data_IF_327691745366
#
_entry.id   IF_327691745366
#
_cell.length_a   1.000
_cell.length_b   1.000
_cell.length_c   1.000
_cell.angle_alpha   90.00
_cell.angle_beta   90.00
_cell.angle_gamma   90.00
#
_symmetry.space_group_name_H-M   'P 1'
#
loop_
_entity.id
_entity.type
_entity.pdbx_description
1 polymer ?
#
# COMPACT_ATOMS: atom_id res chain seq x y z
N UNK A 1 2.06 -5.61 -9.64
CA UNK A 1 3.91 -6.78 -9.85
C UNK A 1 4.16 -7.21 -8.51
N UNK A 2 4.55 -8.52 -8.55
CA UNK A 2 4.57 -9.17 -6.86
C UNK A 2 5.74 -8.61 -6.44
N UNK A 3 5.98 -8.74 -5.03
CA UNK A 3 6.89 -8.28 -4.57
C UNK A 3 7.90 -9.31 -3.96
N UNK A 4 8.00 -10.63 -4.21
CA UNK A 4 8.61 -11.41 -4.25
C UNK A 4 10.02 -11.16 -4.83
N UNK A 5 11.19 -11.96 -4.49
CA UNK A 5 12.46 -11.28 -5.34
C UNK A 5 12.01 -11.85 -6.67
N UNK A 6 12.68 -11.54 -7.71
CA UNK A 6 12.93 -11.96 -8.90
C UNK A 6 11.48 -12.30 -9.84
N UNK A 7 10.13 -12.11 -9.11
CA UNK A 7 9.11 -12.69 -9.57
C UNK A 7 8.83 -11.43 -10.46
N UNK A 8 7.98 -11.48 -11.67
CA UNK A 8 7.77 -10.15 -12.42
C UNK A 8 6.02 -10.45 -12.52
N UNK A 9 5.10 -11.78 -12.37
CA UNK A 9 4.38 -11.99 -12.28
C UNK A 9 3.34 -10.96 -11.34
N UNK A 10 2.27 -10.37 -12.22
CA UNK A 10 0.89 -9.62 -11.63
C UNK A 10 0.54 -9.95 -10.21
N UNK A 11 0.49 -9.09 -9.69
CA UNK A 11 -0.33 -9.04 -8.30
C UNK A 11 -1.41 -9.47 -8.01
N UNK A 12 -2.00 -10.47 -7.68
CA UNK A 12 -3.44 -10.75 -7.06
C UNK A 12 -3.98 -10.64 -5.85
N UNK A 13 -3.10 -10.49 -4.67
CA UNK A 13 -3.45 -10.23 -3.31
C UNK A 13 -2.31 -9.40 -2.68
N UNK A 14 -2.78 -8.88 -1.71
CA UNK A 14 -2.56 -7.81 -1.10
C UNK A 14 -1.99 -8.29 0.41
N UNK A 15 -0.79 -8.26 0.93
CA UNK A 15 -0.56 -8.79 2.28
C UNK A 15 -0.27 -7.57 3.19
N UNK A 16 -1.58 -7.58 4.13
CA UNK A 16 -1.12 -6.27 5.00
C UNK A 16 -0.18 -6.79 6.07
N UNK A 17 1.19 -5.78 6.79
CA UNK A 17 1.63 -6.44 8.04
C UNK A 17 2.03 -5.14 8.47
N UNK A 18 2.85 -5.74 9.83
CA UNK A 18 3.16 -4.37 10.63
C UNK A 18 4.69 -5.28 11.56
N UNK A 19 5.45 -4.55 11.05
CA UNK A 19 6.31 -5.45 11.98
C UNK A 19 6.68 -4.20 13.34
N UNK A 20 6.56 -4.81 14.49
CA UNK A 20 6.18 -3.89 15.95
C UNK A 20 7.30 -3.34 16.16
N UNK A 21 8.60 -4.12 16.23
CA UNK A 21 10.19 -3.51 16.68
C UNK A 21 9.95 -2.12 15.47
N UNK A 22 9.72 -1.80 14.53
CA UNK A 22 9.73 -0.68 14.29
C UNK A 22 8.89 0.34 13.49
N UNK A 23 7.53 -0.03 13.96
CA UNK A 23 6.38 0.75 13.40
C UNK A 23 5.42 0.77 14.44
N UNK A 24 4.69 2.11 14.84
CA UNK A 24 3.49 2.23 15.07
C UNK A 24 2.59 1.09 14.92
N UNK A 25 1.35 0.57 16.10
CA UNK A 25 0.70 -0.64 15.31
C UNK A 25 -0.22 -0.29 14.68
N UNK A 26 -0.79 1.17 14.47
CA UNK A 26 -1.31 1.63 13.41
C UNK A 26 -0.82 1.93 11.90
N UNK A 27 1.12 1.66 11.92
CA UNK A 27 1.22 1.66 10.63
C UNK A 27 1.12 0.14 9.94
N UNK A 28 0.39 -0.06 9.03
CA UNK A 28 0.74 -1.13 8.07
C UNK A 28 1.24 -0.75 7.08
N UNK A 29 1.81 -1.48 6.61
CA UNK A 29 3.04 -1.80 4.87
C UNK A 29 2.20 -3.08 4.42
N UNK A 30 2.42 -3.00 3.18
CA UNK A 30 1.56 -3.40 1.95
C UNK A 30 2.80 -4.54 1.36
N UNK A 31 2.80 -5.45 1.16
CA UNK A 31 3.50 -6.17 -0.34
C UNK A 31 2.51 -6.27 -0.92
N UNK A 32 2.28 -6.88 -2.13
CA UNK A 32 1.75 -7.36 -3.19
C UNK A 32 2.05 -8.50 -3.82
N UNK A 33 1.16 -9.61 -3.75
CA UNK A 33 1.57 -11.36 -4.09
C UNK A 33 0.76 -11.58 -5.38
N UNK A 34 1.46 -12.34 -6.33
CA UNK A 34 0.72 -13.46 -7.40
C UNK A 34 0.14 -14.52 -6.70
N UNK A 35 -0.47 -15.21 -7.04
CA UNK A 35 -1.48 -16.47 -7.05
C UNK A 35 -0.05 -17.28 -6.63
N UNK A 36 0.70 -18.08 -7.17
CA UNK A 36 1.96 -18.23 -6.46
C UNK A 36 2.69 -18.07 -5.45
N UNK A 37 2.91 -16.73 -5.67
CA UNK A 37 4.17 -16.27 -4.15
C UNK A 37 2.80 -16.04 -3.00
N UNK A 38 1.82 -15.98 -3.30
CA UNK A 38 0.79 -15.79 -2.13
C UNK A 38 1.24 -16.34 -1.02
N UNK A 39 1.08 -17.31 -1.00
CA UNK A 39 1.51 -18.62 0.50
C UNK A 39 3.01 -18.18 1.18
N UNK A 40 4.12 -18.39 0.12
CA UNK A 40 4.95 -18.01 0.66
C UNK A 40 5.63 -17.22 1.25
N UNK A 41 4.79 -15.82 0.90
CA UNK A 41 4.90 -14.69 0.91
C UNK A 41 4.39 -14.26 2.91
N UNK A 42 2.92 -14.92 2.68
CA UNK A 42 2.05 -14.81 3.91
C UNK A 42 2.81 -15.54 5.07
N UNK A 43 3.25 -17.17 4.66
CA UNK A 43 3.80 -17.73 5.73
C UNK A 43 5.63 -17.40 6.76
N UNK A 44 5.90 -16.40 5.22
CA UNK A 44 7.22 -15.92 5.90
C UNK A 44 6.91 -14.37 7.04
N UNK A 45 5.79 -13.59 6.86
CA UNK A 45 5.34 -12.55 7.36
C UNK A 45 4.53 -13.42 8.67
N UNK A 46 3.76 -14.55 9.08
CA UNK A 46 3.11 -15.28 9.63
C UNK A 46 3.99 -15.52 11.14
N UNK A 47 4.80 -16.44 10.61
CA UNK A 47 6.19 -16.79 11.64
C UNK A 47 6.63 -16.04 12.65
N UNK A 48 7.24 -14.48 11.96
CA UNK A 48 7.63 -13.73 12.67
C UNK A 48 6.03 -13.08 13.36
N UNK A 49 4.91 -12.96 13.27
CA UNK A 49 3.58 -12.62 14.19
C UNK A 49 3.67 -10.62 13.27
N UNK A 50 3.93 -11.07 12.00
CA UNK A 50 3.88 -9.59 11.45
C UNK A 50 2.94 -9.66 10.67
N UNK A 51 2.26 -10.29 10.07
CA UNK A 51 0.78 -10.47 9.22
C UNK A 51 -0.52 -10.14 10.07
N UNK A 52 -1.17 -9.33 9.53
CA UNK A 52 -1.95 -8.55 9.81
C UNK A 52 -3.45 -8.94 9.09
N UNK A 53 -3.18 -9.27 7.21
CA UNK A 53 -4.37 -9.74 6.74
C UNK A 53 -4.19 -9.88 5.41
N UNK A 54 -4.66 -10.53 4.67
CA UNK A 54 -4.57 -10.99 3.55
C UNK A 54 -5.80 -10.96 2.81
N UNK A 55 -5.67 -10.09 1.50
CA UNK A 55 -7.06 -9.32 0.76
C UNK A 55 -6.92 -9.70 -0.93
N UNK A 56 -7.70 -10.38 -1.68
CA UNK A 56 -7.54 -9.75 -3.26
C UNK A 56 -7.45 -8.69 -3.34
N UNK A 57 -6.58 -8.55 -4.58
CA UNK A 57 -6.20 -6.87 -4.99
C UNK A 57 -7.12 -5.88 -5.69
N UNK A 58 -8.19 -6.84 -5.93
CA UNK A 58 -8.86 -5.61 -6.41
C UNK A 58 -10.43 -5.47 -5.38
N UNK A 59 -10.19 -6.34 -4.37
CA UNK A 59 -10.99 -5.97 -2.42
C UNK A 59 -9.95 -5.13 -1.55
N UNK A 60 -9.05 -4.23 -2.46
CA UNK A 60 -7.78 -3.47 -1.59
C UNK A 60 -7.77 -2.19 -2.05
N UNK A 61 -8.47 -1.32 -1.09
CA UNK A 61 -8.55 0.17 -1.18
C UNK A 61 -7.19 0.93 -0.88
N UNK A 62 -6.06 1.11 -1.61
CA UNK A 62 -5.03 1.72 -1.50
C UNK A 62 -4.43 3.04 -0.46
N UNK A 63 -4.31 3.44 0.65
CA UNK A 63 -4.35 4.25 1.17
C UNK A 63 -3.63 5.32 0.77
N UNK A 64 -2.85 4.84 -0.04
CA UNK A 64 -2.17 6.01 -0.53
C UNK A 64 -2.67 6.71 -1.92
N UNK A 65 -3.82 6.37 -2.04
CA UNK A 65 -4.86 6.75 -3.31
C UNK A 65 -5.87 8.26 -2.73
N UNK A 66 -5.12 8.79 -1.70
CA UNK A 66 -5.56 10.27 -1.36
C UNK A 66 -5.14 10.52 -2.66
N UNK A 67 -6.44 11.34 -3.13
CA UNK A 67 -5.86 12.27 -4.49
C UNK A 67 -4.57 13.47 -3.69
N UNK A 68 -3.66 13.34 -4.02
CA UNK A 68 -3.32 14.69 -3.74
C UNK A 68 -3.78 15.85 -3.98
N UNK A 69 -4.24 16.39 -2.46
CA UNK A 69 -5.02 17.80 -2.67
C UNK A 69 -4.09 18.96 -3.97
N UNK A 70 -5.10 18.81 -4.77
CA UNK A 70 -4.58 19.98 -5.85
C UNK A 70 -3.82 21.45 -4.99
N UNK A 71 -2.76 21.73 -5.27
CA UNK A 71 -2.58 22.59 -4.58
C UNK A 71 -3.60 23.89 -4.87
N UNK A 72 -3.40 24.35 -4.20
CA UNK A 72 -4.52 25.57 -3.79
C UNK A 72 -4.06 26.49 -4.63
N UNK A 73 -4.21 26.92 -5.66
CA UNK A 73 -3.82 28.26 -6.77
C UNK A 73 -4.56 29.16 -6.24
N UNK A 74 -3.79 30.12 -5.28
CA UNK A 74 -4.43 31.45 -5.32
C UNK A 74 -4.92 32.54 -6.35
N UNK A 75 -6.49 32.36 -6.23
CA UNK A 75 -6.04 33.47 -7.45
C UNK A 75 -5.41 34.65 -7.13
N UNK A 76 -4.73 34.86 -8.53
CA UNK A 76 -4.10 36.17 -9.05
C UNK A 76 -5.16 37.42 -8.91
N UNK A 77 -4.91 38.17 -7.52
CA UNK A 77 -5.79 39.36 -7.63
C UNK A 77 -4.53 40.51 -8.18
N UNK A 78 -5.59 40.84 -9.91
CA UNK A 78 -5.26 41.76 -10.58
C UNK A 78 -5.88 41.93 -11.75
N UNK A 79 -6.54 43.21 -12.08
CA UNK A 79 -6.60 44.27 -11.56
C UNK A 79 -8.34 45.24 -11.69
N UNK A 80 -8.42 46.05 -10.42
CA UNK A 80 -9.64 46.88 -10.19
C UNK A 80 -9.39 48.42 -10.67
N UNK A 81 -10.04 48.83 -11.82
CA UNK A 81 -9.89 49.59 -12.46
C UNK A 81 -10.12 50.74 -11.23
N UNK A 82 -9.69 52.04 -11.62
CA UNK A 82 -9.99 53.31 -11.10
C UNK A 82 -9.79 54.59 -11.60
#
# INVERSE_FOLDING_TARGET
MCSAKGCRADAEWVLAWNNPKLHTPDRRKTWLACEEHREYLSKFLSVRGFLKDVVRLEDWESPEKSPERPAEKSPESGPSTG
#
